data_IF_216843183898
#
_entry.id   IF_216843183898
#
_cell.length_a   1.000
_cell.length_b   1.000
_cell.length_c   1.000
_cell.angle_alpha   90.00
_cell.angle_beta   90.00
_cell.angle_gamma   90.00
#
_symmetry.space_group_name_H-M   'P 1'
#
loop_
_entity.id
_entity.type
_entity.pdbx_description
1 polymer ?
#
# COMPACT_ATOMS: atom_id res chain seq x y z
N UNK A 1 -1.30 -57.86 13.09
CA UNK A 1 -1.70 -56.08 12.84
C UNK A 1 -0.34 -55.70 12.35
N UNK A 2 -0.32 -55.10 11.69
CA UNK A 2 1.11 -54.15 11.07
C UNK A 2 1.02 -52.76 11.58
N UNK A 3 1.75 -52.56 12.28
CA UNK A 3 1.35 -50.90 12.28
C UNK A 3 2.60 -50.31 11.59
N UNK A 4 2.26 -49.43 10.50
CA UNK A 4 3.06 -48.75 9.62
C UNK A 4 4.02 -47.44 10.83
N UNK A 5 4.78 -46.94 10.57
CA UNK A 5 6.07 -46.20 11.35
C UNK A 5 5.43 -44.90 10.73
N UNK A 6 5.04 -43.70 11.38
CA UNK A 6 4.29 -42.49 10.89
C UNK A 6 5.37 -41.75 10.15
N UNK A 7 5.07 -41.29 9.51
CA UNK A 7 5.91 -40.25 8.53
C UNK A 7 5.62 -39.27 9.56
N UNK A 8 7.21 -38.81 9.86
CA UNK A 8 6.83 -37.55 10.54
C UNK A 8 7.23 -35.90 9.44
N UNK A 9 5.81 -35.23 9.16
CA UNK A 9 5.93 -34.70 8.30
C UNK A 9 7.32 -33.36 8.00
N UNK A 10 8.10 -33.06 7.50
CA UNK A 10 8.99 -32.08 6.70
C UNK A 10 8.34 -31.34 7.74
N UNK A 11 9.57 -30.34 8.26
CA UNK A 11 9.80 -28.85 8.89
C UNK A 11 8.94 -27.80 8.05
N UNK A 12 8.49 -26.93 8.78
CA UNK A 12 8.05 -25.72 7.51
C UNK A 12 8.97 -24.75 7.51
N UNK A 13 8.66 -24.05 6.23
CA UNK A 13 10.14 -23.28 5.68
C UNK A 13 9.63 -22.35 6.55
N UNK A 14 11.31 -21.59 6.75
CA UNK A 14 11.62 -20.48 7.21
C UNK A 14 10.93 -19.10 7.23
N UNK A 15 9.67 -18.51 7.82
CA UNK A 15 9.58 -17.52 7.80
C UNK A 15 10.14 -16.23 7.83
N UNK A 16 9.63 -15.82 6.27
CA UNK A 16 10.52 -14.59 5.85
C UNK A 16 11.05 -13.38 7.11
N UNK A 17 12.57 -13.44 6.79
CA UNK A 17 13.42 -12.42 7.90
C UNK A 17 13.03 -10.88 8.15
N UNK A 18 12.33 -10.55 7.05
CA UNK A 18 11.59 -9.64 7.02
C UNK A 18 9.87 -9.08 7.46
N UNK A 19 8.96 -8.44 8.17
CA UNK A 19 8.18 -8.33 7.95
C UNK A 19 7.63 -7.35 6.43
N UNK A 20 6.95 -8.23 5.55
CA UNK A 20 6.19 -6.83 4.80
C UNK A 20 6.07 -5.62 4.99
N UNK A 21 6.59 -4.29 4.08
CA UNK A 21 5.99 -2.83 4.32
C UNK A 21 4.87 -3.11 5.06
N UNK A 22 4.67 -2.46 5.93
CA UNK A 22 2.86 -2.06 6.60
C UNK A 22 2.67 -1.16 5.58
N UNK A 23 1.88 -2.07 4.30
CA UNK A 23 0.67 -1.11 4.04
C UNK A 23 -0.46 -0.84 4.55
N UNK A 24 -1.57 0.20 5.11
CA UNK A 24 -2.68 0.06 5.76
C UNK A 24 -3.74 0.88 4.98
N UNK A 25 -3.79 0.20 4.13
CA UNK A 25 -5.28 1.26 3.85
C UNK A 25 -5.80 2.09 5.11
N UNK A 26 -5.93 3.70 5.04
CA UNK A 26 -6.94 4.33 5.54
C UNK A 26 -7.86 4.59 5.54
N UNK A 27 -8.57 5.05 3.87
CA UNK A 27 -9.33 5.52 3.51
C UNK A 27 -9.56 4.65 2.00
N UNK A 28 -10.91 4.43 1.63
CA UNK A 28 -11.16 4.01 0.23
C UNK A 28 -12.68 5.39 -0.15
N UNK A 29 -12.38 6.23 0.48
CA UNK A 29 -13.77 7.38 0.39
C UNK A 29 -12.87 8.72 -0.32
N UNK A 30 -11.89 8.50 -1.51
CA UNK A 30 -11.08 9.62 -1.99
C UNK A 30 -11.69 9.70 -3.50
N UNK A 31 -11.82 11.04 -3.99
CA UNK A 31 -12.03 11.30 -5.26
C UNK A 31 -11.04 12.13 -5.91
N UNK A 32 -10.33 11.59 -6.95
CA UNK A 32 -9.09 11.93 -7.37
C UNK A 32 -10.01 12.95 -8.54
N UNK A 33 -9.36 14.61 -8.03
CA UNK A 33 -10.14 15.79 -8.58
C UNK A 33 -8.68 16.03 -9.69
N UNK A 34 -7.97 16.42 -9.71
CA UNK A 34 -6.78 16.11 -10.98
C UNK A 34 -5.21 15.29 -10.53
N UNK A 35 -4.75 14.61 -11.57
CA UNK A 35 -3.52 14.38 -11.58
C UNK A 35 -2.74 15.16 -11.98
N UNK A 36 -1.39 15.56 -11.65
CA UNK A 36 -0.29 16.89 -11.97
C UNK A 36 0.95 15.48 -11.78
N UNK A 37 1.50 15.68 -13.18
CA UNK A 37 2.74 14.87 -13.24
C UNK A 37 3.84 16.05 -12.52
N UNK A 38 4.75 15.74 -11.42
CA UNK A 38 5.85 16.66 -11.02
C UNK A 38 7.16 15.92 -12.22
N UNK A 39 7.96 16.81 -12.82
CA UNK A 39 8.94 16.79 -13.41
C UNK A 39 9.38 15.10 -13.02
N UNK A 40 9.50 14.21 -14.16
CA UNK A 40 10.62 13.03 -13.74
C UNK A 40 10.47 12.00 -13.16
N UNK A 41 9.65 11.62 -11.73
CA UNK A 41 9.28 11.07 -10.86
C UNK A 41 7.99 10.98 -10.16
N UNK A 42 7.40 11.73 -9.98
CA UNK A 42 6.14 11.60 -8.82
C UNK A 42 4.77 11.97 -9.52
N UNK A 43 3.72 11.28 -9.41
CA UNK A 43 2.10 11.83 -9.54
C UNK A 43 1.68 12.22 -8.44
N UNK A 44 1.77 13.10 -8.28
CA UNK A 44 0.42 14.62 -7.03
C UNK A 44 -1.01 14.39 -7.43
N UNK A 45 -1.73 13.43 -6.83
CA UNK A 45 -3.35 13.55 -7.30
C UNK A 45 -3.44 14.37 -6.15
N UNK A 46 -4.61 15.85 -6.64
CA UNK A 46 -5.22 16.93 -5.44
C UNK A 46 -6.31 15.75 -5.38
N UNK A 47 -7.00 15.35 -4.21
CA UNK A 47 -8.05 14.49 -3.76
C UNK A 47 -9.21 15.42 -3.02
N UNK A 48 -10.64 15.21 -3.29
CA UNK A 48 -11.33 15.33 -2.19
C UNK A 48 -11.70 14.16 -1.02
N UNK A 49 -11.67 14.85 -0.14
CA UNK A 49 -11.97 13.92 1.50
C UNK A 49 -13.61 13.84 1.23
N UNK A 50 -13.73 12.78 2.38
CA UNK A 50 -15.26 12.86 2.82
C UNK A 50 -15.86 14.22 2.90
N UNK A 51 -15.02 15.00 4.25
CA UNK A 51 -15.50 15.85 4.66
C UNK A 51 -15.36 17.71 4.26
N UNK A 52 -14.92 17.38 2.65
CA UNK A 52 -15.47 17.88 1.93
C UNK A 52 -13.97 18.46 2.00
N UNK A 53 -13.07 18.47 2.32
CA UNK A 53 -11.62 18.81 2.51
C UNK A 53 -10.60 18.30 0.76
N UNK A 54 -9.85 19.57 0.62
CA UNK A 54 -8.88 18.49 -0.60
C UNK A 54 -7.47 19.00 0.27
N UNK A 55 -6.67 17.51 -0.57
CA UNK A 55 -4.91 17.65 -0.03
C UNK A 55 -4.37 17.00 -1.14
N UNK A 56 -3.28 16.99 -1.71
CA UNK A 56 -2.48 16.68 -2.46
C UNK A 56 -1.59 16.06 -1.57
N UNK A 57 -1.70 14.38 -2.55
CA UNK A 57 -1.43 13.16 -2.31
C UNK A 57 -0.42 12.46 -3.36
N UNK A 58 0.22 11.69 -2.86
CA UNK A 58 1.75 11.34 -4.03
C UNK A 58 0.57 10.21 -4.83
N UNK A 59 0.54 9.79 -5.80
CA UNK A 59 -0.28 8.50 -6.38
C UNK A 59 0.76 8.04 -7.51
N UNK A 60 0.70 6.19 -7.63
CA UNK A 60 0.63 5.37 -8.62
C UNK A 60 0.34 6.13 -10.17
N UNK A 61 1.49 6.30 -11.23
CA UNK A 61 1.81 6.47 -12.44
C UNK A 61 0.70 6.33 -12.88
N UNK A 62 -0.21 5.26 -12.99
CA UNK A 62 -0.91 4.36 -13.83
C UNK A 62 -2.67 5.34 -13.12
N UNK A 63 -2.37 5.71 -11.84
CA UNK A 63 -3.59 6.17 -11.84
C UNK A 63 -3.99 7.95 -12.40
N UNK A 64 -5.75 7.69 -12.65
CA UNK A 64 -6.71 8.61 -13.14
C UNK A 64 -7.82 9.07 -12.33
N UNK A 65 -8.18 10.39 -12.79
CA UNK A 65 -9.02 10.79 -12.34
C UNK A 65 -10.31 10.07 -12.15
N UNK A 66 -11.04 9.06 -12.92
CA UNK A 66 -11.64 8.34 -12.95
C UNK A 66 -11.34 6.77 -12.18
N UNK A 67 -10.40 6.69 -12.00
CA UNK A 67 -10.07 5.41 -11.24
C UNK A 67 -10.90 5.17 -9.88
N UNK A 68 -11.29 4.29 -9.28
CA UNK A 68 -11.37 4.11 -8.02
C UNK A 68 -10.04 3.99 -7.15
N UNK A 69 -9.94 5.10 -6.45
CA UNK A 69 -8.71 4.21 -5.52
C UNK A 69 -8.70 4.60 -4.04
N UNK A 70 -7.82 4.15 -3.44
CA UNK A 70 -7.84 3.96 -1.86
C UNK A 70 -6.51 4.79 -1.62
N UNK A 71 -6.37 5.41 -0.16
CA UNK A 71 -5.14 5.93 0.45
C UNK A 71 -4.72 5.03 1.63
N UNK A 72 -3.54 4.75 0.79
CA UNK A 72 -2.42 3.57 1.75
C UNK A 72 -1.39 4.83 2.70
N UNK A 73 -1.22 4.23 3.96
CA UNK A 73 -0.17 4.96 4.58
C UNK A 73 0.49 3.30 4.62
N UNK A 74 1.64 3.85 4.53
CA UNK A 74 3.18 2.91 4.28
C UNK A 74 4.48 3.20 5.26
N UNK A 75 4.44 2.59 6.01
CA UNK A 75 5.61 2.88 7.34
C UNK A 75 6.70 2.20 6.84
N UNK A 76 7.86 3.02 6.46
CA UNK A 76 9.13 2.13 6.12
C UNK A 76 10.33 2.51 6.98
N UNK A 77 11.11 1.35 7.36
CA UNK A 77 12.50 1.58 8.82
C UNK A 77 13.26 1.69 7.30
N UNK A 78 13.86 2.99 7.84
CA UNK A 78 15.09 3.52 6.55
C UNK A 78 16.25 3.70 7.47
N UNK A 79 17.65 3.24 7.46
CA UNK A 79 18.41 3.94 8.39
C UNK A 79 18.20 4.45 9.54
N UNK A 80 17.93 3.30 10.70
CA UNK A 80 17.03 3.66 11.88
C UNK A 80 15.81 4.49 12.29
N UNK A 81 15.43 5.61 10.94
CA UNK A 81 14.44 6.08 11.10
C UNK A 81 12.96 5.72 10.33
N UNK A 82 11.88 5.79 11.29
CA UNK A 82 10.48 5.56 10.58
C UNK A 82 10.10 6.54 10.11
N UNK A 83 9.66 6.57 8.87
CA UNK A 83 9.22 7.46 7.67
C UNK A 83 7.65 7.16 7.40
N UNK A 84 6.50 7.39 7.64
CA UNK A 84 5.40 7.29 7.19
C UNK A 84 4.84 8.26 6.30
N UNK A 85 4.76 7.32 4.93
CA UNK A 85 4.22 7.89 3.72
C UNK A 85 2.65 7.64 3.19
N UNK A 86 2.17 8.80 2.49
CA UNK A 86 0.82 8.56 2.16
C UNK A 86 0.88 8.21 0.91
N UNK A 87 0.03 7.10 0.21
CA UNK A 87 0.02 7.08 -1.54
C UNK A 87 -1.05 6.41 -1.88
N UNK A 88 -1.94 7.15 -2.87
CA UNK A 88 -3.04 6.84 -3.68
C UNK A 88 -2.41 5.71 -4.13
N UNK A 89 -3.50 4.75 -4.65
CA UNK A 89 -3.72 3.74 -5.58
C UNK A 89 -4.65 2.91 -5.75
N UNK A 90 -4.75 2.36 -7.18
CA UNK A 90 -5.83 1.81 -7.33
C UNK A 90 -6.74 0.69 -6.52
N UNK A 91 -7.58 0.77 -6.66
CA UNK A 91 -8.07 -0.10 -6.16
C UNK A 91 -8.97 -1.82 -6.94
N UNK A 92 -8.81 -2.67 -6.29
CA UNK A 92 -8.94 -4.24 -7.20
C UNK A 92 -10.72 -4.34 -7.20
#
# INVERSE_FOLDING_TARGET
MMSHPALVPPPAPPAPLHPPPAEQLLSRTVSVVSVTQIKGAFHLAHVQLENGRFGDVPCDADVKTADPVGLYSRVLVRNGRVEARLQLRKLP
#
